data_IF_327537932368
#
_entry.id   IF_327537932368
#
_cell.length_a   1.000
_cell.length_b   1.000
_cell.length_c   1.000
_cell.angle_alpha   90.00
_cell.angle_beta   90.00
_cell.angle_gamma   90.00
#
_symmetry.space_group_name_H-M   'P 1'
#
loop_
_entity.id
_entity.type
_entity.pdbx_description
1 polymer ?
#
# COMPACT_ATOMS: atom_id res chain seq x y z
N UNK A 1 -9.36 -19.14 -12.19
CA UNK A 1 -9.65 -17.67 -11.60
C UNK A 1 -9.12 -17.95 -10.08
N UNK A 2 -7.94 -17.33 -9.39
CA UNK A 2 -7.62 -17.58 -7.78
C UNK A 2 -9.48 -16.83 -7.06
N UNK A 3 -9.49 -17.10 -6.07
CA UNK A 3 -10.55 -16.11 -4.93
C UNK A 3 -10.34 -15.19 -4.44
N UNK A 4 -10.81 -14.03 -4.28
CA UNK A 4 -9.74 -12.84 -3.37
C UNK A 4 -10.29 -13.84 -1.86
N UNK A 5 -9.27 -13.10 -1.05
CA UNK A 5 -9.43 -13.14 0.97
C UNK A 5 -10.56 -12.13 0.85
N UNK A 6 -11.75 -12.56 2.04
CA UNK A 6 -12.93 -12.18 2.09
C UNK A 6 -12.65 -11.06 3.12
N UNK A 7 -11.85 -11.02 4.03
CA UNK A 7 -11.57 -10.80 5.09
C UNK A 7 -10.04 -10.46 5.77
N UNK A 8 -9.41 -9.33 5.94
CA UNK A 8 -7.68 -9.70 6.62
C UNK A 8 -8.04 -9.85 8.20
N UNK A 9 -6.80 -10.74 9.16
CA UNK A 9 -6.30 -10.97 9.63
C UNK A 9 -5.76 -9.88 10.23
N UNK A 10 -5.91 -8.80 11.11
CA UNK A 10 -4.34 -8.11 11.52
C UNK A 10 -3.77 -8.48 12.91
N UNK A 11 -2.86 -8.42 13.45
CA UNK A 11 -1.74 -8.37 14.34
C UNK A 11 -2.58 -7.24 15.48
N UNK A 12 -2.97 -5.83 15.18
CA UNK A 12 -3.30 -5.01 15.94
C UNK A 12 -4.54 -5.06 14.98
N UNK A 13 -5.92 -4.96 15.86
CA UNK A 13 -7.09 -4.72 14.98
C UNK A 13 -6.83 -3.08 14.40
N UNK A 14 -7.60 -3.08 13.25
CA UNK A 14 -7.32 -1.89 12.88
C UNK A 14 -8.77 -1.01 13.41
N UNK A 15 -8.47 0.62 13.98
CA UNK A 15 -9.49 1.49 14.69
C UNK A 15 -11.00 1.30 13.65
N UNK A 16 -10.66 1.35 12.37
CA UNK A 16 -11.66 1.38 11.01
C UNK A 16 -10.97 0.78 10.28
N UNK A 17 -12.19 -0.36 9.31
CA UNK A 17 -11.68 -1.18 8.08
C UNK A 17 -13.06 -1.49 7.28
N UNK A 18 -13.04 -0.86 6.20
CA UNK A 18 -14.43 -0.69 5.23
C UNK A 18 -13.95 -1.68 3.64
N UNK A 19 -14.44 -2.09 3.56
CA UNK A 19 -14.45 -2.82 2.60
C UNK A 19 -15.07 -2.43 1.38
N UNK A 20 -14.39 -2.20 0.02
CA UNK A 20 -15.73 -1.50 -1.18
C UNK A 20 -15.56 -2.36 -2.11
N UNK A 21 -17.00 -2.26 -2.81
CA UNK A 21 -17.56 -3.51 -3.78
C UNK A 21 -16.69 -2.77 -5.20
N UNK A 22 -15.25 -2.82 -5.37
CA UNK A 22 -14.78 -2.57 -6.42
C UNK A 22 -13.99 -3.48 -7.08
N UNK A 23 -13.76 -3.84 -7.77
CA UNK A 23 -12.37 -4.64 -8.78
C UNK A 23 -11.44 -4.59 -8.49
N UNK A 24 -10.53 -6.27 -7.62
CA UNK A 24 -9.56 -5.90 -7.05
C UNK A 24 -8.09 -5.48 -7.60
N UNK A 25 -7.17 -4.96 -6.82
CA UNK A 25 -5.73 -4.57 -7.30
C UNK A 25 -5.25 -5.98 -7.53
N UNK A 26 -4.68 -5.71 -9.12
CA UNK A 26 -4.16 -7.06 -9.68
C UNK A 26 -2.43 -6.56 -9.58
N UNK A 27 -1.72 -7.42 -8.70
CA UNK A 27 -0.62 -7.27 -8.46
C UNK A 27 0.34 -8.11 -9.17
N UNK A 28 1.30 -7.00 -9.67
CA UNK A 28 2.00 -8.21 -10.46
C UNK A 28 3.88 -7.33 -10.59
N UNK A 29 4.39 -7.79 -11.52
CA UNK A 29 5.58 -7.49 -11.50
C UNK A 29 6.29 -5.88 -12.08
N UNK A 30 5.12 -5.27 -12.74
CA UNK A 30 5.06 -4.18 -13.17
C UNK A 30 4.98 -2.92 -11.55
N UNK A 31 4.32 -3.26 -10.76
CA UNK A 31 4.57 -2.60 -9.51
C UNK A 31 5.55 -2.21 -8.83
N UNK A 32 5.57 -1.04 -8.06
CA UNK A 32 6.78 -0.73 -7.42
C UNK A 32 6.00 0.17 -6.25
N UNK A 33 7.09 0.26 -5.08
CA UNK A 33 6.80 1.33 -4.10
C UNK A 33 6.98 2.56 -4.34
N UNK A 34 6.30 3.81 -4.23
CA UNK A 34 6.95 5.22 -4.78
C UNK A 34 6.52 5.88 -3.41
N UNK A 35 7.55 6.69 -3.12
CA UNK A 35 7.94 7.58 -1.93
C UNK A 35 8.14 8.57 -1.67
N UNK A 36 7.65 9.95 -1.38
CA UNK A 36 7.90 10.76 -1.12
C UNK A 36 9.22 11.22 -0.45
N UNK A 37 9.47 10.69 0.39
CA UNK A 37 10.80 11.09 1.60
C UNK A 37 12.22 9.43 1.50
N UNK A 38 13.19 9.88 1.12
CA UNK A 38 14.41 8.92 1.59
C UNK A 38 14.40 8.31 2.38
N UNK A 39 14.19 8.60 3.25
CA UNK A 39 14.41 8.20 4.58
C UNK A 39 13.46 7.35 4.97
N UNK A 40 12.43 6.85 4.05
CA UNK A 40 11.73 5.60 4.04
C UNK A 40 12.24 4.07 3.05
N UNK A 41 13.09 4.90 2.85
CA UNK A 41 13.57 3.17 2.01
C UNK A 41 13.77 2.64 2.68
N UNK A 42 14.45 2.37 3.93
CA UNK A 42 14.75 0.90 4.99
C UNK A 42 13.57 0.45 5.17
N UNK A 43 12.44 1.23 5.66
CA UNK A 43 11.47 0.48 5.51
C UNK A 43 10.41 -0.50 4.36
N UNK A 44 10.67 -0.01 2.87
CA UNK A 44 10.16 -0.46 2.65
C UNK A 44 10.53 -1.93 1.60
N UNK A 45 12.49 -1.90 2.10
CA UNK A 45 12.93 -3.01 1.74
C UNK A 45 12.54 -4.04 2.85
N UNK A 46 11.51 -3.90 3.48
CA UNK A 46 11.00 -5.36 4.16
C UNK A 46 9.97 -6.04 3.29
N UNK A 47 9.17 -4.83 2.34
CA UNK A 47 8.11 -5.32 1.52
C UNK A 47 8.59 -6.00 0.39
N UNK A 48 9.75 -5.43 -0.07
CA UNK A 48 10.49 -5.87 -1.40
C UNK A 48 10.44 -7.32 -0.83
N UNK A 49 10.85 -7.59 0.27
CA UNK A 49 11.61 -8.84 0.16
C UNK A 49 10.53 -9.99 0.35
N UNK A 50 9.27 -9.62 1.12
CA UNK A 50 7.70 -10.64 1.02
C UNK A 50 8.35 -11.02 -0.45
N UNK A 51 8.01 -9.99 -1.55
CA UNK A 51 7.88 -10.04 -2.90
C UNK A 51 8.89 -11.16 -3.38
N UNK A 52 9.88 -11.18 -3.00
CA UNK A 52 11.23 -12.19 -3.43
C UNK A 52 10.54 -13.78 -3.31
N UNK A 53 10.21 -13.79 -1.96
CA UNK A 53 9.72 -14.92 -1.39
C UNK A 53 8.92 -15.45 -1.92
N UNK A 54 7.73 -15.19 -2.64
CA UNK A 54 6.48 -15.78 -2.87
C UNK A 54 6.50 -15.20 -4.38
N UNK A 55 7.31 -14.74 -5.09
CA UNK A 55 7.39 -14.56 -6.89
C UNK A 55 8.92 -14.55 -7.03
N UNK A 56 9.62 -14.72 -7.15
CA UNK A 56 11.18 -15.00 -7.51
C UNK A 56 11.43 -13.61 -8.05
N UNK A 57 10.47 -12.06 -7.87
CA UNK A 57 11.18 -10.85 -8.35
C UNK A 57 11.09 -10.24 -7.48
N UNK A 58 11.62 -8.83 -7.23
CA UNK A 58 11.81 -8.32 -5.96
C UNK A 58 11.06 -6.75 -6.93
N UNK A 59 10.03 -6.19 -6.19
CA UNK A 59 10.03 -5.02 -6.68
C UNK A 59 10.63 -3.89 -5.82
N UNK A 60 10.66 -2.59 -6.84
CA UNK A 60 11.40 -1.37 -6.88
C UNK A 60 11.04 -0.87 -5.48
N UNK A 61 11.51 -0.44 -4.77
CA UNK A 61 11.29 0.92 -3.53
C UNK A 61 12.10 2.42 -4.60
N UNK A 62 10.78 3.33 -4.89
CA UNK A 62 11.75 4.62 -5.48
C UNK A 62 10.97 6.18 -5.41
N UNK A 63 11.53 7.11 -5.42
CA UNK A 63 11.43 8.50 -4.74
C UNK A 63 10.22 9.15 -5.86
N UNK A 64 9.00 9.25 -5.73
CA UNK A 64 8.01 10.27 -6.48
C UNK A 64 9.02 11.20 -6.79
N UNK A 65 8.85 11.55 -8.61
CA UNK A 65 9.26 12.74 -8.90
C UNK A 65 8.89 14.02 -8.68
N UNK A 66 9.38 15.11 -8.17
CA UNK A 66 8.82 16.08 -7.83
C UNK A 66 7.73 16.79 -8.59
N UNK A 67 8.18 16.35 -10.36
CA UNK A 67 6.79 16.99 -11.59
C UNK A 67 5.46 16.24 -11.07
N UNK A 68 5.63 14.78 -10.44
CA UNK A 68 4.19 14.15 -10.40
C UNK A 68 3.31 14.31 -9.03
N UNK A 69 4.21 15.14 -8.16
CA UNK A 69 3.76 14.94 -6.80
C UNK A 69 3.98 16.97 -5.88
N UNK A 70 2.70 17.35 -5.92
CA UNK A 70 2.57 18.96 -5.23
C UNK A 70 3.46 18.74 -4.15
N UNK A 71 3.94 20.16 -3.38
CA UNK A 71 5.06 20.23 -2.60
C UNK A 71 3.49 20.29 -1.50
N UNK A 72 2.83 20.97 -1.62
CA UNK A 72 1.53 20.71 -0.61
C UNK A 72 1.40 19.94 0.10
N UNK A 73 1.27 18.63 -0.71
CA UNK A 73 0.92 17.09 -0.01
C UNK A 73 1.88 16.66 0.52
N UNK A 74 3.62 16.68 0.21
CA UNK A 74 4.67 16.62 0.47
C UNK A 74 4.78 17.08 1.98
N UNK A 75 4.32 18.48 1.95
CA UNK A 75 4.58 19.11 3.57
C UNK A 75 3.62 18.30 4.62
N UNK A 76 2.57 17.99 4.27
CA UNK A 76 0.98 17.80 4.86
C UNK A 76 1.33 16.17 5.49
N UNK A 77 1.56 14.73 4.26
CA UNK A 77 2.32 13.62 4.73
C UNK A 77 3.33 13.29 4.25
N UNK A 78 3.55 12.30 4.67
CA UNK A 78 4.49 10.78 4.43
C UNK A 78 3.68 10.16 3.79
N UNK A 79 4.01 9.75 2.28
CA UNK A 79 3.43 9.26 1.60
C UNK A 79 4.14 8.27 1.05
N UNK A 80 3.77 7.08 0.63
CA UNK A 80 4.04 5.57 -0.26
C UNK A 80 2.56 5.35 -1.27
N UNK A 81 2.82 5.12 -2.29
CA UNK A 81 1.57 4.51 -2.84
C UNK A 81 2.56 3.83 -4.30
N UNK A 82 1.79 2.48 -3.76
CA UNK A 82 1.91 1.44 -4.67
C UNK A 82 1.09 0.88 -5.74
N UNK A 83 1.85 1.42 -7.06
CA UNK A 83 1.69 0.87 -8.73
C UNK A 83 2.31 1.19 -9.72
N UNK A 84 1.78 1.02 -11.04
CA UNK A 84 2.94 0.86 -11.52
C UNK A 84 3.57 2.27 -11.83
N UNK A 85 4.34 2.56 -12.78
CA UNK A 85 5.23 3.21 -13.73
C UNK A 85 4.66 3.87 -13.88
N UNK A 86 3.23 3.76 -14.92
CA UNK A 86 2.31 4.88 -15.67
C UNK A 86 1.57 5.50 -14.21
N UNK A 87 0.88 4.60 -13.54
CA UNK A 87 0.00 5.43 -12.83
C UNK A 87 0.85 6.18 -11.25
N UNK A 88 1.69 6.35 -10.90
CA UNK A 88 2.55 7.02 -10.16
C UNK A 88 2.56 8.41 -11.40
N UNK A 89 2.36 8.65 -12.47
CA UNK A 89 2.71 9.92 -13.03
C UNK A 89 1.22 10.87 -12.67
N UNK A 90 0.10 10.06 -12.43
CA UNK A 90 -1.10 10.60 -11.66
C UNK A 90 -1.02 11.05 -10.14
N UNK A 91 -0.19 10.96 -9.39
CA UNK A 91 0.01 11.10 -8.08
C UNK A 91 -0.75 12.35 -7.20
N UNK A 92 -0.60 13.03 -8.27
CA UNK A 92 -1.25 14.39 -7.19
C UNK A 92 -3.02 13.71 -7.77
N UNK A 93 -3.50 13.21 -8.58
CA UNK A 93 -4.57 12.69 -8.71
C UNK A 93 -5.14 11.63 -7.85
N UNK A 94 -4.18 10.83 -7.01
CA UNK A 94 -4.16 9.78 -6.13
C UNK A 94 -4.46 10.29 -4.80
N UNK A 95 -3.86 11.70 -4.59
CA UNK A 95 -3.87 12.30 -3.56
C UNK A 95 -4.70 13.51 -2.90
N UNK A 96 -5.37 13.74 -4.03
CA UNK A 96 -6.63 15.19 -3.70
C UNK A 96 -7.55 14.84 -3.15
N UNK A 97 -8.13 13.88 -3.37
CA UNK A 97 -9.85 13.35 -2.69
C UNK A 97 -9.00 13.46 -0.92
N UNK A 98 -7.85 13.48 -1.03
CA UNK A 98 -7.89 13.22 0.60
C UNK A 98 -6.62 14.07 1.40
N UNK A 99 -7.02 15.14 0.61
CA UNK A 99 -5.99 16.75 0.49
C UNK A 99 -6.60 17.12 1.83
N UNK A 100 -7.36 17.06 1.99
CA UNK A 100 -8.71 17.26 3.30
C UNK A 100 -8.24 16.55 4.84
N UNK A 101 -7.97 15.22 4.55
CA UNK A 101 -7.75 14.25 5.47
C UNK A 101 -7.00 14.46 6.92
N UNK A 102 -7.85 14.31 7.59
CA UNK A 102 -7.09 14.65 9.36
C UNK A 102 -6.32 13.36 10.18
N UNK A 103 -4.67 13.52 9.46
CA UNK A 103 -4.17 12.09 10.42
C UNK A 103 -3.78 12.36 11.59
N UNK A 104 -3.66 11.52 12.83
CA UNK A 104 -3.03 12.24 14.01
C UNK A 104 -1.84 11.65 14.13
N UNK A 105 -0.79 12.14 15.03
CA UNK A 105 0.65 11.67 15.05
C UNK A 105 0.43 10.36 15.17
N UNK A 106 1.49 9.34 15.22
CA UNK A 106 1.02 7.90 15.27
C UNK A 106 0.53 6.79 14.63
N UNK A 107 -0.74 8.14 13.83
CA UNK A 107 -1.58 7.17 12.92
C UNK A 107 -0.79 7.40 11.75
N UNK A 108 -2.12 6.31 10.91
CA UNK A 108 -2.17 6.49 9.72
C UNK A 108 -3.56 6.03 8.53
N UNK A 109 -3.47 6.34 7.55
CA UNK A 109 -4.49 6.22 6.38
C UNK A 109 -4.15 5.29 5.50
N UNK A 110 -4.61 4.03 5.36
CA UNK A 110 -4.27 3.18 4.22
C UNK A 110 -5.08 3.00 2.94
N UNK A 111 -5.63 2.73 1.97
CA UNK A 111 -6.60 2.68 0.74
C UNK A 111 -5.48 1.54 -0.51
N UNK A 112 -6.88 0.75 -0.69
CA UNK A 112 -6.54 0.17 -1.95
C UNK A 112 -7.46 0.12 -2.88
N UNK A 113 -7.13 0.81 -4.05
CA UNK A 113 -8.27 0.34 -4.86
C UNK A 113 -7.57 -0.52 -6.39
N UNK A 114 -8.29 -0.77 -8.02
CA UNK A 114 -8.02 -1.41 -8.42
C UNK A 114 -6.84 -0.84 -9.52
N UNK A 115 -6.32 0.04 -8.86
CA UNK A 115 -5.18 0.79 -10.10
C UNK A 115 -3.90 1.26 -8.33
N UNK A 116 -4.13 0.98 -7.52
CA UNK A 116 -2.76 1.60 -6.32
C UNK A 116 -3.84 1.23 -4.72
N UNK A 117 -2.59 1.15 -3.85
CA UNK A 117 -2.84 0.80 -2.36
C UNK A 117 -1.80 2.66 -2.53
N UNK A 118 -2.40 3.34 -1.23
CA UNK A 118 -2.22 4.61 -0.94
C UNK A 118 -1.51 4.50 0.38
N UNK A 119 -0.55 5.08 0.95
CA UNK A 119 -0.37 5.02 2.46
C UNK A 119 0.18 6.66 2.78
N UNK A 120 -0.78 7.07 3.86
CA UNK A 120 -0.59 8.25 4.48
C UNK A 120 -0.65 8.44 5.60
N UNK A 121 0.69 9.31 6.18
CA UNK A 121 1.35 9.19 7.36
C UNK A 121 1.69 10.78 7.89
N UNK A 122 1.60 11.15 9.19
CA UNK A 122 2.29 12.30 9.38
C UNK A 122 3.47 12.64 9.88
N UNK A 123 3.82 11.25 10.42
CA UNK A 123 5.17 10.56 11.03
C UNK A 123 5.48 9.56 10.37
N UNK A 124 6.89 9.34 11.27
CA UNK A 124 7.20 8.36 11.05
C UNK A 124 6.83 6.98 11.53
N UNK A 125 6.22 6.98 12.95
CA UNK A 125 5.70 6.13 13.95
C UNK A 125 4.11 5.64 12.70
N UNK A 126 3.24 6.21 12.21
CA UNK A 126 2.19 6.48 11.57
C UNK A 126 3.00 5.51 10.27
N UNK A 127 4.07 5.72 9.61
CA UNK A 127 4.58 5.34 8.39
C UNK A 127 4.85 4.08 9.11
N UNK A 128 5.52 3.98 10.07
CA UNK A 128 6.20 2.00 10.34
C UNK A 128 4.59 1.36 10.49
N UNK A 129 4.29 1.65 11.29
CA UNK A 129 2.65 1.04 11.82
C UNK A 129 1.83 0.65 10.35
N UNK A 130 1.81 1.69 9.52
CA UNK A 130 1.17 1.64 8.17
C UNK A 130 2.11 0.56 7.02
N UNK A 131 3.50 0.37 7.27
CA UNK A 131 4.24 -0.79 6.35
C UNK A 131 4.18 -1.58 6.73
N UNK A 132 3.57 -2.07 8.60
CA UNK A 132 3.77 -3.43 9.11
C UNK A 132 2.04 -3.77 8.25
N UNK A 133 1.45 -3.37 8.35
CA UNK A 133 0.09 -3.52 8.06
C UNK A 133 0.23 -3.92 6.80
N UNK A 134 0.67 -3.05 5.82
CA UNK A 134 0.89 -3.53 4.53
C UNK A 134 1.27 -4.93 4.45
N UNK A 135 2.24 -5.34 5.05
CA UNK A 135 3.16 -6.46 5.02
C UNK A 135 2.12 -7.55 5.34
N UNK A 136 1.64 -7.15 6.44
CA UNK A 136 0.21 -8.38 6.70
C UNK A 136 -0.34 -8.91 5.63
N UNK A 137 -1.00 -7.79 5.39
CA UNK A 137 -2.32 -8.11 4.22
C UNK A 137 -1.16 -8.71 2.84
N UNK A 138 -0.26 -8.27 2.49
CA UNK A 138 0.51 -8.86 1.68
C UNK A 138 0.74 -10.48 2.29
N UNK A 139 1.40 -11.18 2.98
CA UNK A 139 1.67 -11.86 3.26
C UNK A 139 0.03 -13.17 3.22
N UNK A 140 -1.03 -12.63 3.62
CA UNK A 140 -1.76 -13.07 3.74
C UNK A 140 -2.69 -13.37 2.60
N UNK A 141 -2.52 -12.22 1.44
CA UNK A 141 -2.88 -12.90 -0.16
C UNK A 141 -2.04 -13.54 -0.41
N UNK A 142 -0.82 -13.44 -0.55
CA UNK A 142 0.16 -14.49 -0.84
C UNK A 142 -0.14 -16.47 -0.56
N UNK A 143 -0.22 -15.91 0.88
CA UNK A 143 -0.08 -17.48 1.88
C UNK A 143 -1.45 -18.05 0.83
N UNK A 144 -2.80 -17.17 0.91
CA UNK A 144 -4.51 -17.91 0.46
C UNK A 144 -3.78 -18.09 -1.09
N UNK A 145 -2.90 -17.26 -1.79
CA UNK A 145 -3.06 -17.50 -3.15
C UNK A 145 -1.85 -18.68 -3.45
N UNK A 146 -1.05 -19.16 -2.62
CA UNK A 146 -0.32 -20.62 -3.03
C UNK A 146 -1.26 -21.57 -2.31
N UNK A 147 -2.46 -21.83 -1.38
CA UNK A 147 -3.16 -22.08 -0.88
C UNK A 147 -3.89 -23.13 -1.58
N UNK A 148 -4.15 -21.81 -2.66
CA UNK A 148 -5.41 -22.29 -3.84
C UNK A 148 -4.70 -22.68 -4.94
N UNK A 149 -3.08 -23.04 -5.36
CA UNK A 149 -2.62 -23.97 -6.12
C UNK A 149 -3.15 -23.92 -7.58
N UNK A 150 -3.52 -22.21 -7.65
CA UNK A 150 -3.78 -21.88 -8.90
C UNK A 150 -2.97 -20.73 -9.50
N UNK A 151 -2.26 -20.66 -10.45
CA UNK A 151 -1.14 -19.42 -11.50
C UNK A 151 -2.09 -18.67 -11.59
N UNK A 152 -2.91 -17.61 -11.25
CA UNK A 152 -2.69 -16.51 -12.16
C UNK A 152 -1.62 -15.70 -12.22
N UNK A 153 -1.75 -14.86 -13.35
CA UNK A 153 -0.09 -14.08 -13.61
C UNK A 153 -0.16 -12.84 -12.77
N UNK A 154 -0.72 -12.74 -11.49
CA UNK A 154 -1.28 -11.78 -10.37
C UNK A 154 -1.94 -11.97 -9.25
N UNK A 155 -2.00 -11.42 -8.27
CA UNK A 155 -2.08 -11.66 -6.93
C UNK A 155 -2.89 -10.61 -6.70
N UNK A 156 -4.39 -10.93 -5.98
CA UNK A 156 -5.48 -9.93 -6.34
C UNK A 156 -5.31 -9.26 -4.38
N UNK A 157 -5.84 -8.22 -4.51
CA UNK A 157 -5.83 -7.79 -3.35
C UNK A 157 -7.52 -6.99 -3.27
N UNK A 158 -7.73 -6.85 -2.37
CA UNK A 158 -9.62 -6.67 -2.30
C UNK A 158 -9.29 -5.12 -1.73
N UNK A 159 -9.97 -4.05 -3.01
CA UNK A 159 -10.27 -2.99 -2.35
C UNK A 159 -10.79 -2.52 -0.76
N UNK A 160 -10.14 -1.57 -0.27
CA UNK A 160 -10.93 -1.12 1.13
C UNK A 160 -9.65 -0.09 1.44
N UNK A 161 -10.43 1.07 2.84
CA UNK A 161 -10.40 1.79 3.57
C UNK A 161 -9.97 1.54 4.73
N UNK A 162 -8.85 2.04 5.35
CA UNK A 162 -8.31 1.82 6.66
C UNK A 162 -7.55 2.84 7.67
N UNK A 163 -8.16 3.70 8.46
CA UNK A 163 -7.50 4.33 9.52
C UNK A 163 -7.17 3.35 10.76
N UNK A 164 -5.31 3.27 11.28
CA UNK A 164 -5.50 2.73 12.48
C UNK A 164 -4.83 3.95 13.14
N UNK A 165 -5.11 3.94 14.51
CA UNK A 165 -4.16 4.99 15.27
C UNK A 165 -3.72 3.86 16.68
N UNK A 166 -3.98 2.34 16.73
CA UNK A 166 -3.47 1.40 17.65
C UNK A 166 -2.24 1.07 17.17
N UNK A 167 -1.33 1.15 18.52
CA UNK A 167 0.07 0.48 18.76
C UNK A 167 -0.28 -0.93 18.93
#
# INVERSE_FOLDING_TARGET
MSKNIRDYEFRSHPQEITYLNDEPLKLDKDFSFFHNKNKFRKELTRLQLIFKDYTDYTLLASGIRDSYLKVEYSDKFLIVIFTTSQGIKDANQIIYPHKDLHINPGCFYLESTSNYMLLLAKDMEGLISGVDTIEDILRQSFEEYFKQKKIDDYIKIKPFKLINCNK
#
